data_IF_496931054532
#
_entry.id   IF_496931054532
#
_cell.length_a   1.000
_cell.length_b   1.000
_cell.length_c   1.000
_cell.angle_alpha   90.00
_cell.angle_beta   90.00
_cell.angle_gamma   90.00
#
_symmetry.space_group_name_H-M   'P 1'
#
loop_
_entity.id
_entity.type
_entity.pdbx_description
1 polymer ?
#
# COMPACT_ATOMS: atom_id res chain seq x y z
N UNK A 1 -55.71 -36.52 57.68
CA UNK A 1 -55.36 -35.10 57.97
C UNK A 1 -54.21 -35.26 57.21
N UNK A 2 -53.64 -36.28 57.36
CA UNK A 2 -51.51 -35.87 56.80
C UNK A 2 -51.81 -35.60 55.17
N UNK A 3 -52.56 -36.08 54.35
CA UNK A 3 -52.29 -35.55 52.71
C UNK A 3 -52.46 -34.36 52.31
N UNK A 4 -53.19 -33.88 53.43
CA UNK A 4 -53.56 -32.14 52.68
C UNK A 4 -52.74 -31.07 53.17
N UNK A 5 -51.31 -31.56 54.01
CA UNK A 5 -50.35 -30.94 54.84
C UNK A 5 -48.91 -31.08 53.54
N UNK A 6 -49.56 -32.38 52.83
CA UNK A 6 -48.19 -32.52 51.81
C UNK A 6 -47.88 -32.06 50.78
N UNK A 7 -49.68 -31.80 50.62
CA UNK A 7 -49.67 -30.86 48.91
C UNK A 7 -49.24 -29.53 49.32
N UNK A 8 -49.99 -28.72 50.29
CA UNK A 8 -49.54 -27.42 50.68
C UNK A 8 -47.42 -27.52 50.37
N UNK A 9 -47.22 -28.26 51.01
CA UNK A 9 -45.88 -28.12 51.12
C UNK A 9 -44.80 -28.35 49.91
N UNK A 10 -45.28 -29.38 49.02
CA UNK A 10 -45.16 -29.45 47.76
C UNK A 10 -45.48 -28.43 47.00
N UNK A 11 -46.21 -27.75 46.80
CA UNK A 11 -46.98 -26.49 46.31
C UNK A 11 -46.12 -25.20 46.70
N UNK A 12 -45.86 -25.48 48.16
CA UNK A 12 -44.95 -24.52 48.42
C UNK A 12 -43.58 -24.23 48.16
N UNK A 13 -42.84 -25.42 48.10
CA UNK A 13 -41.93 -25.75 47.43
C UNK A 13 -41.55 -25.19 45.76
N UNK A 14 -42.67 -25.85 45.47
CA UNK A 14 -42.47 -25.37 43.78
C UNK A 14 -42.87 -23.77 43.34
N UNK A 15 -43.37 -23.28 44.28
CA UNK A 15 -43.48 -21.56 44.13
C UNK A 15 -42.12 -20.92 44.14
N UNK A 16 -41.34 -21.17 45.22
CA UNK A 16 -40.27 -21.40 46.06
C UNK A 16 -38.99 -20.87 44.98
N UNK A 17 -39.51 -22.37 44.17
CA UNK A 17 -38.51 -22.68 43.07
C UNK A 17 -38.67 -21.72 42.09
N UNK A 18 -39.88 -21.39 41.62
CA UNK A 18 -40.07 -20.36 40.60
C UNK A 18 -39.28 -19.00 40.80
N UNK A 19 -39.98 -18.65 42.28
CA UNK A 19 -39.19 -17.48 42.33
C UNK A 19 -37.94 -17.17 42.15
N UNK A 20 -36.98 -18.37 42.73
CA UNK A 20 -35.81 -18.23 42.52
C UNK A 20 -35.29 -18.17 41.75
N UNK A 21 -36.04 -19.17 40.41
CA UNK A 21 -35.32 -19.35 38.96
C UNK A 21 -35.33 -17.65 38.30
N UNK A 22 -36.86 -16.66 38.48
CA UNK A 22 -36.84 -15.85 37.63
C UNK A 22 -36.00 -14.36 38.43
N UNK A 23 -35.90 -14.74 40.10
CA UNK A 23 -35.19 -13.77 39.79
C UNK A 23 -33.25 -13.92 39.60
N UNK A 24 -32.51 -15.08 39.94
CA UNK A 24 -31.65 -15.38 38.68
C UNK A 24 -31.68 -15.36 37.19
N UNK A 25 -32.31 -15.72 36.75
CA UNK A 25 -33.37 -15.00 35.48
C UNK A 25 -33.10 -13.30 34.93
N UNK A 26 -33.46 -12.68 36.18
CA UNK A 26 -34.00 -11.03 35.98
C UNK A 26 -32.02 -10.97 36.10
N UNK A 27 -31.05 -10.85 37.35
CA UNK A 27 -30.17 -11.12 37.38
C UNK A 27 -29.22 -11.18 36.47
N UNK A 28 -29.34 -12.34 35.67
CA UNK A 28 -28.73 -12.61 34.66
C UNK A 28 -28.47 -11.71 33.60
N UNK A 29 -30.22 -11.49 32.88
CA UNK A 29 -30.33 -10.74 32.54
C UNK A 29 -30.04 -9.42 32.26
N UNK A 30 -30.18 -8.67 33.68
CA UNK A 30 -29.97 -7.40 34.13
C UNK A 30 -28.28 -7.00 33.65
N UNK A 31 -27.37 -8.24 34.07
CA UNK A 31 -26.05 -8.76 34.19
C UNK A 31 -25.50 -8.73 32.47
N UNK A 32 -26.11 -9.34 31.41
CA UNK A 32 -25.98 -9.58 30.29
C UNK A 32 -25.86 -8.14 29.30
N UNK A 33 -27.36 -7.47 30.13
CA UNK A 33 -27.35 -6.14 29.18
C UNK A 33 -26.62 -5.07 29.75
N UNK A 34 -26.13 -5.00 31.08
CA UNK A 34 -24.91 -4.36 31.33
C UNK A 34 -23.78 -4.22 30.41
N UNK A 35 -22.97 -5.48 30.65
CA UNK A 35 -21.93 -6.23 30.37
C UNK A 35 -21.55 -5.97 28.57
N UNK A 36 -22.88 -5.97 27.98
CA UNK A 36 -22.89 -5.45 26.40
C UNK A 36 -23.15 -4.05 26.14
N UNK A 37 -22.03 -3.04 26.45
CA UNK A 37 -22.52 -1.96 26.24
C UNK A 37 -22.19 -1.35 24.79
N UNK A 38 -23.23 -0.76 24.05
CA UNK A 38 -22.98 0.01 22.66
C UNK A 38 -21.34 0.17 22.37
N UNK A 39 -21.53 -0.48 21.25
CA UNK A 39 -19.92 -0.18 20.86
C UNK A 39 -20.16 1.32 19.82
N UNK A 40 -18.47 2.47 19.83
CA UNK A 40 -18.75 3.12 19.27
C UNK A 40 -17.42 2.70 18.06
N UNK A 41 -17.93 2.75 16.68
CA UNK A 41 -17.10 3.41 15.64
C UNK A 41 -16.60 3.98 14.71
N UNK A 42 -15.32 4.50 15.40
CA UNK A 42 -14.89 5.71 14.66
C UNK A 42 -13.41 5.44 13.90
N UNK A 43 -13.31 6.26 12.53
CA UNK A 43 -12.37 6.18 12.02
C UNK A 43 -11.75 8.06 12.16
N UNK A 44 -9.87 7.38 12.62
CA UNK A 44 -9.29 9.04 13.16
C UNK A 44 -8.73 9.13 11.51
N UNK A 45 -7.93 10.29 11.04
CA UNK A 45 -7.39 10.56 10.45
C UNK A 45 -6.15 11.50 10.64
N UNK A 46 -5.01 11.23 10.10
CA UNK A 46 -3.51 12.46 10.22
C UNK A 46 -3.45 12.47 8.71
N UNK A 47 -3.04 14.27 8.53
CA UNK A 47 -2.03 14.08 7.36
C UNK A 47 -0.91 15.04 7.45
N UNK A 48 0.43 15.25 7.17
CA UNK A 48 1.31 15.68 7.19
C UNK A 48 1.94 16.10 5.45
N UNK A 49 2.29 17.09 5.22
CA UNK A 49 3.05 17.72 3.87
C UNK A 49 4.63 17.48 4.69
N UNK A 50 5.10 16.80 3.73
CA UNK A 50 6.61 16.03 3.49
C UNK A 50 6.97 16.96 2.14
N UNK A 51 8.59 17.51 2.22
CA UNK A 51 9.23 17.01 0.70
C UNK A 51 10.05 16.02 0.34
N UNK A 52 9.87 15.81 -0.63
CA UNK A 52 10.35 14.48 -1.15
C UNK A 52 12.20 14.84 -0.79
N UNK A 53 13.09 14.29 -0.46
CA UNK A 53 14.37 14.01 -0.41
C UNK A 53 15.50 13.04 -1.01
N UNK A 54 14.33 12.34 -1.87
CA UNK A 54 15.02 11.39 -2.51
C UNK A 54 14.62 11.45 -3.93
N UNK A 55 14.87 11.15 -5.13
CA UNK A 55 14.09 11.11 -6.33
C UNK A 55 14.71 9.65 -7.19
N UNK A 56 13.69 8.97 -7.72
CA UNK A 56 14.08 7.88 -8.44
C UNK A 56 13.70 8.08 -9.69
N UNK A 57 14.20 7.65 -10.99
CA UNK A 57 14.26 8.08 -11.92
C UNK A 57 14.46 6.55 -12.92
N UNK A 58 13.46 5.55 -13.72
CA UNK A 58 13.49 4.94 -14.13
C UNK A 58 13.21 4.83 -15.54
N UNK A 59 14.27 4.64 -16.77
CA UNK A 59 14.57 4.69 -18.08
C UNK A 59 14.34 3.49 -18.73
N UNK A 60 14.00 3.41 -19.77
CA UNK A 60 13.96 2.02 -20.81
C UNK A 60 14.54 2.36 -22.02
N UNK A 61 15.56 1.51 -22.45
CA UNK A 61 15.94 1.35 -24.29
C UNK A 61 15.55 0.38 -24.24
N UNK A 62 15.19 0.32 -25.30
CA UNK A 62 14.79 -0.78 -26.46
C UNK A 62 15.24 -0.70 -27.74
N UNK A 63 15.13 -1.85 -28.08
CA UNK A 63 15.42 -2.43 -29.99
C UNK A 63 14.68 -3.08 -30.23
N UNK A 64 14.11 -2.72 -31.51
CA UNK A 64 13.72 -3.98 -31.94
C UNK A 64 14.36 -4.74 -33.28
N UNK A 65 14.02 -6.28 -33.34
CA UNK A 65 14.98 -7.26 -34.61
C UNK A 65 13.88 -8.11 -34.76
N UNK A 66 14.17 -8.83 -36.07
CA UNK A 66 13.63 -10.09 -36.33
C UNK A 66 14.59 -11.65 -35.61
N UNK A 67 14.02 -12.67 -36.09
CA UNK A 67 14.47 -13.91 -35.58
C UNK A 67 16.43 -13.61 -36.26
N UNK A 68 16.55 -13.11 -36.94
CA UNK A 68 17.56 -13.38 -37.81
C UNK A 68 18.91 -11.92 -37.06
N UNK A 69 18.77 -11.16 -36.91
CA UNK A 69 19.03 -9.87 -36.26
C UNK A 69 19.29 -9.68 -35.04
N UNK A 70 18.93 -11.10 -33.98
CA UNK A 70 18.82 -11.10 -32.55
C UNK A 70 20.62 -10.34 -31.99
N UNK A 71 20.97 -11.15 -32.57
CA UNK A 71 22.69 -11.08 -31.73
C UNK A 71 22.91 -9.75 -32.14
N UNK A 72 22.71 -8.96 -33.04
CA UNK A 72 23.50 -7.90 -33.62
C UNK A 72 22.60 -6.69 -32.73
N UNK A 73 21.13 -6.93 -32.34
CA UNK A 73 20.48 -6.09 -31.40
C UNK A 73 21.11 -6.04 -30.22
N UNK A 74 21.26 -6.97 -29.68
CA UNK A 74 22.02 -6.99 -28.21
C UNK A 74 23.26 -6.57 -28.08
N UNK A 75 24.02 -6.17 -28.66
CA UNK A 75 25.19 -5.83 -28.93
C UNK A 75 24.95 -4.00 -29.07
N UNK A 76 24.18 -3.79 -29.87
CA UNK A 76 23.67 -2.51 -30.40
C UNK A 76 22.59 -1.74 -29.02
N UNK A 77 22.16 -2.94 -28.32
CA UNK A 77 21.27 -2.20 -27.27
C UNK A 77 22.69 -2.41 -25.94
N UNK A 78 23.15 -3.01 -26.06
CA UNK A 78 24.83 -2.90 -24.87
C UNK A 78 25.57 -1.31 -25.41
N UNK A 79 25.76 -0.79 -26.64
CA UNK A 79 26.72 -0.25 -27.30
C UNK A 79 25.39 0.92 -26.89
N UNK A 80 24.24 1.44 -26.84
CA UNK A 80 23.08 2.25 -26.54
C UNK A 80 23.76 2.49 -25.11
N UNK A 81 23.28 1.36 -24.04
CA UNK A 81 23.56 1.84 -22.62
C UNK A 81 24.81 2.34 -22.25
N UNK A 82 26.08 1.69 -23.01
CA UNK A 82 27.12 2.40 -22.98
C UNK A 82 27.22 4.06 -23.09
N UNK A 83 26.40 4.11 -24.22
CA UNK A 83 26.56 5.72 -24.48
C UNK A 83 25.57 6.60 -23.66
N UNK A 84 24.35 5.90 -23.44
CA UNK A 84 23.70 6.22 -22.37
C UNK A 84 24.25 6.95 -20.84
N UNK A 85 25.13 5.92 -20.36
CA UNK A 85 25.70 6.22 -18.86
C UNK A 85 26.91 7.25 -19.08
N UNK A 86 27.42 6.85 -20.57
CA UNK A 86 28.74 8.28 -20.63
C UNK A 86 27.76 9.74 -20.86
N UNK A 87 26.70 9.93 -21.26
CA UNK A 87 25.81 11.04 -21.30
C UNK A 87 25.34 11.36 -20.02
N UNK A 88 25.34 10.39 -19.42
CA UNK A 88 24.52 10.64 -17.75
C UNK A 88 25.81 11.06 -17.12
N UNK A 89 26.80 10.78 -17.12
CA UNK A 89 28.44 11.28 -16.54
C UNK A 89 28.65 12.49 -16.75
N UNK A 90 28.49 12.86 -18.16
CA UNK A 90 28.56 14.29 -18.53
C UNK A 90 27.56 15.34 -17.52
N UNK A 91 26.59 14.83 -17.63
CA UNK A 91 25.85 15.52 -16.31
C UNK A 91 25.60 15.20 -15.30
N UNK A 92 26.57 14.92 -14.93
CA UNK A 92 27.35 14.37 -13.32
C UNK A 92 26.22 13.34 -12.51
N UNK A 93 26.18 12.26 -13.45
CA UNK A 93 25.30 11.41 -12.59
C UNK A 93 26.12 10.29 -12.85
N UNK A 94 27.43 9.69 -11.89
CA UNK A 94 28.07 8.53 -12.26
C UNK A 94 27.28 7.13 -12.68
N UNK A 95 27.88 6.39 -12.91
CA UNK A 95 27.22 5.28 -13.58
C UNK A 95 27.23 4.29 -12.60
N UNK A 96 27.91 4.55 -11.02
CA UNK A 96 27.90 3.55 -10.37
C UNK A 96 26.22 3.89 -9.50
N UNK A 97 26.01 5.10 -10.07
CA UNK A 97 24.37 5.23 -9.03
C UNK A 97 23.54 5.28 -10.37
N UNK A 98 23.93 4.48 -11.01
CA UNK A 98 22.94 3.78 -11.80
C UNK A 98 22.53 1.92 -12.29
N UNK A 99 21.84 1.84 -11.50
CA UNK A 99 21.42 0.22 -12.02
C UNK A 99 20.55 0.03 -13.13
N UNK A 100 21.02 -1.39 -13.52
CA UNK A 100 20.75 -1.83 -14.75
C UNK A 100 20.51 -3.03 -14.59
N UNK A 101 19.36 -3.51 -14.90
CA UNK A 101 18.68 -4.54 -15.20
C UNK A 101 19.32 -5.80 -16.25
N UNK A 102 19.10 -7.40 -15.87
CA UNK A 102 19.48 -7.82 -17.09
C UNK A 102 18.36 -7.86 -18.27
N UNK A 103 18.93 -7.52 -19.89
CA UNK A 103 17.90 -7.78 -20.75
C UNK A 103 17.17 -8.51 -21.12
N UNK A 104 15.84 -7.85 -21.59
CA UNK A 104 14.54 -9.08 -21.79
C UNK A 104 14.42 -8.85 -23.24
N UNK A 105 14.05 -10.29 -23.39
CA UNK A 105 13.73 -10.21 -24.88
C UNK A 105 12.23 -10.61 -25.12
N UNK A 106 11.19 -10.21 -25.49
CA UNK A 106 9.85 -10.67 -26.16
C UNK A 106 9.55 -10.42 -27.10
N UNK A 107 9.22 -11.26 -27.35
CA UNK A 107 8.54 -11.89 -29.05
C UNK A 107 7.01 -11.05 -29.29
N UNK A 108 6.93 -10.17 -30.43
CA UNK A 108 5.94 -9.38 -30.34
C UNK A 108 5.01 -10.63 -31.30
N UNK A 109 3.59 -10.75 -30.71
CA UNK A 109 2.78 -11.87 -31.15
C UNK A 109 1.80 -11.11 -32.15
N UNK A 110 1.94 -9.78 -32.36
CA UNK A 110 1.01 -9.10 -32.87
C UNK A 110 0.91 -9.87 -34.44
N UNK A 111 -0.64 -9.60 -34.18
CA UNK A 111 -1.49 -10.74 -35.27
C UNK A 111 -1.37 -10.68 -36.74
N UNK A 112 0.34 -11.66 -37.02
CA UNK A 112 0.74 -11.59 -38.61
C UNK A 112 0.07 -12.85 -39.10
N UNK A 113 -1.47 -12.44 -40.15
CA UNK A 113 -1.51 -13.88 -40.61
C UNK A 113 -1.00 -14.37 -41.32
N UNK A 114 -0.03 -14.20 -41.82
CA UNK A 114 1.37 -14.05 -42.90
C UNK A 114 2.48 -15.43 -41.67
N UNK A 115 2.34 -16.43 -41.86
CA UNK A 115 3.42 -17.10 -41.13
C UNK A 115 4.96 -17.33 -41.45
N UNK A 116 4.31 -16.77 -42.75
CA UNK A 116 6.04 -16.90 -43.58
C UNK A 116 6.94 -15.56 -43.45
N UNK A 117 6.20 -14.47 -42.49
CA UNK A 117 6.93 -13.55 -42.04
C UNK A 117 7.69 -13.51 -41.16
N UNK A 118 8.82 -13.17 -40.68
CA UNK A 118 9.99 -13.42 -39.58
C UNK A 118 9.09 -12.73 -38.40
N UNK A 119 9.72 -13.55 -37.43
CA UNK A 119 9.24 -13.14 -36.28
C UNK A 119 9.92 -11.92 -35.40
N UNK A 120 8.84 -10.81 -35.01
CA UNK A 120 9.83 -9.66 -34.22
C UNK A 120 9.85 -10.10 -33.02
N UNK A 121 10.76 -9.33 -32.42
CA UNK A 121 11.22 -9.29 -31.21
C UNK A 121 11.31 -7.85 -30.38
N UNK A 122 11.34 -7.24 -29.34
CA UNK A 122 11.68 -6.11 -28.72
C UNK A 122 12.37 -7.14 -27.47
N UNK A 123 14.01 -6.16 -27.58
CA UNK A 123 14.54 -6.39 -26.46
C UNK A 123 14.65 -5.18 -25.66
N UNK A 124 14.81 -5.13 -24.50
CA UNK A 124 14.28 -4.07 -22.91
C UNK A 124 15.49 -4.46 -22.54
N UNK A 125 15.78 -3.26 -21.90
CA UNK A 125 16.68 -2.81 -20.74
C UNK A 125 16.62 -1.81 -20.12
N UNK A 126 16.19 -1.90 -18.66
CA UNK A 126 15.80 -1.10 -17.57
C UNK A 126 16.89 -0.45 -16.76
N UNK A 127 17.32 0.86 -16.55
CA UNK A 127 17.79 1.95 -16.19
C UNK A 127 17.53 2.59 -14.99
N UNK A 128 17.92 2.39 -14.23
CA UNK A 128 17.23 2.92 -12.58
C UNK A 128 18.34 4.07 -12.06
N UNK A 129 17.84 5.14 -12.11
CA UNK A 129 19.16 6.17 -11.21
C UNK A 129 17.87 6.71 -9.76
N UNK A 130 19.06 6.23 -8.89
CA UNK A 130 18.73 7.20 -7.40
C UNK A 130 19.34 8.26 -6.93
N UNK A 131 19.28 9.36 -6.80
CA UNK A 131 19.88 10.33 -6.13
C UNK A 131 19.31 11.58 -5.09
N UNK A 132 19.63 11.58 -4.19
CA UNK A 132 18.99 12.88 -3.12
C UNK A 132 19.29 14.26 -4.31
N UNK A 133 20.02 14.63 -5.48
CA UNK A 133 20.24 16.11 -5.84
C UNK A 133 18.70 15.42 -7.02
N UNK A 134 17.62 16.09 -6.30
CA UNK A 134 15.65 15.89 -7.00
C UNK A 134 16.14 16.64 -8.37
N UNK A 135 16.99 18.43 -8.17
CA UNK A 135 17.09 19.25 -9.17
C UNK A 135 17.92 18.89 -10.80
N UNK A 136 18.64 17.93 -10.29
CA UNK A 136 19.38 18.05 -11.07
C UNK A 136 19.13 16.52 -12.48
N UNK A 137 18.24 15.74 -11.87
CA UNK A 137 17.65 14.33 -11.93
C UNK A 137 16.58 14.89 -13.26
N UNK A 138 15.78 15.38 -12.05
CA UNK A 138 14.55 16.64 -12.80
C UNK A 138 14.56 16.74 -14.01
N UNK A 139 15.84 17.75 -14.14
CA UNK A 139 16.21 18.83 -15.52
C UNK A 139 16.83 17.51 -16.12
N UNK A 140 17.73 16.41 -15.96
CA UNK A 140 18.16 15.57 -17.16
C UNK A 140 17.02 14.69 -17.31
N UNK A 141 16.19 14.32 -16.90
CA UNK A 141 15.48 13.49 -17.26
C UNK A 141 14.07 14.14 -18.06
N UNK A 142 13.69 15.27 -18.09
CA UNK A 142 12.96 16.14 -18.42
C UNK A 142 13.93 16.61 -19.68
N UNK A 143 15.16 16.48 -20.42
CA UNK A 143 15.56 16.72 -21.38
C UNK A 143 16.15 15.13 -22.28
N UNK A 144 15.45 14.41 -22.20
CA UNK A 144 15.77 12.62 -22.26
C UNK A 144 15.92 13.17 -24.22
N UNK A 145 15.57 13.73 -24.69
CA UNK A 145 15.59 14.32 -26.00
C UNK A 145 17.52 14.13 -26.52
N UNK A 146 18.01 14.98 -25.83
CA UNK A 146 19.16 14.65 -25.43
C UNK A 146 19.73 13.39 -25.96
N UNK A 147 19.29 12.21 -25.27
CA UNK A 147 19.79 10.97 -25.32
C UNK A 147 19.21 10.01 -26.33
N UNK A 148 18.15 10.52 -27.09
CA UNK A 148 17.96 9.90 -28.02
C UNK A 148 18.38 10.07 -29.38
N UNK A 149 19.70 11.17 -29.33
CA UNK A 149 20.22 11.17 -30.37
C UNK A 149 21.41 10.04 -30.99
N UNK A 150 21.33 8.64 -29.81
CA UNK A 150 21.78 8.02 -30.50
C UNK A 150 21.37 5.96 -30.72
N UNK A 151 20.26 6.74 -31.35
CA UNK A 151 19.64 5.84 -32.74
C UNK A 151 18.41 4.75 -31.60
N UNK A 152 19.01 4.76 -30.63
CA UNK A 152 17.77 3.89 -29.34
C UNK A 152 16.37 4.67 -29.19
N UNK A 153 15.36 3.39 -29.05
CA UNK A 153 14.24 3.78 -28.17
C UNK A 153 14.46 3.92 -26.74
N UNK A 154 14.72 5.40 -26.41
CA UNK A 154 14.81 5.80 -24.76
C UNK A 154 13.86 6.34 -24.28
N UNK A 155 12.83 5.87 -23.69
CA UNK A 155 11.83 6.33 -22.60
C UNK A 155 11.75 6.42 -21.17
N UNK A 156 11.60 7.77 -20.45
CA UNK A 156 11.30 7.75 -19.29
C UNK A 156 9.90 6.41 -18.48
N UNK A 157 10.30 5.55 -17.95
CA UNK A 157 9.34 5.01 -17.36
C UNK A 157 8.34 5.53 -16.66
N UNK A 158 9.44 6.27 -15.40
CA UNK A 158 8.38 6.71 -14.14
C UNK A 158 9.84 7.55 -13.74
N UNK A 159 9.01 8.86 -13.15
CA UNK A 159 9.73 9.63 -11.93
C UNK A 159 9.02 9.88 -11.15
N UNK A 160 9.92 9.41 -9.95
CA UNK A 160 9.46 9.53 -8.54
C UNK A 160 10.07 9.92 -7.58
N UNK A 161 9.00 10.76 -6.92
CA UNK A 161 9.65 11.55 -5.66
C UNK A 161 9.13 11.08 -4.48
N UNK A 162 10.28 10.54 -3.79
CA UNK A 162 10.60 9.72 -2.56
C UNK A 162 10.90 10.39 -1.58
N UNK A 163 10.42 10.62 -0.15
CA UNK A 163 10.76 10.89 1.15
C UNK A 163 10.86 9.62 2.03
N UNK A 164 12.70 9.92 2.21
CA UNK A 164 13.05 8.46 3.06
C UNK A 164 12.88 7.82 4.39
N UNK A 165 12.74 9.35 5.10
CA UNK A 165 12.05 9.02 6.53
C UNK A 165 10.59 8.16 6.34
N UNK A 166 9.78 8.23 5.55
CA UNK A 166 8.56 7.74 5.62
C UNK A 166 8.13 6.66 6.10
N UNK A 167 8.69 5.38 6.77
CA UNK A 167 9.05 4.70 7.91
C UNK A 167 8.16 5.38 9.70
N UNK A 168 9.26 6.36 9.34
CA UNK A 168 9.24 6.96 10.85
C UNK A 168 8.12 7.97 11.11
N UNK A 169 7.71 8.75 10.06
CA UNK A 169 6.37 9.46 9.60
C UNK A 169 5.06 9.00 9.60
N UNK A 170 5.19 7.73 9.59
CA UNK A 170 3.95 6.69 9.44
C UNK A 170 3.47 6.35 11.08
N UNK A 171 4.59 6.31 11.98
CA UNK A 171 4.51 6.02 13.27
C UNK A 171 4.19 7.30 14.07
N UNK A 172 4.34 8.08 13.50
CA UNK A 172 4.05 9.74 14.51
C UNK A 172 2.17 9.89 13.78
N UNK A 173 2.07 9.68 12.17
CA UNK A 173 1.00 9.37 11.62
C UNK A 173 -0.22 8.98 11.92
N UNK A 174 0.28 7.37 13.02
CA UNK A 174 -0.62 6.59 13.33
C UNK A 174 -0.98 6.93 14.91
N UNK A 175 -0.21 7.78 15.51
CA UNK A 175 -0.42 8.71 16.66
C UNK A 175 -1.57 9.50 16.76
N UNK A 176 -1.09 10.32 15.80
CA UNK A 176 -1.99 11.37 15.36
C UNK A 176 -3.28 11.20 15.13
N UNK A 177 -4.03 9.74 14.21
CA UNK A 177 -4.74 9.37 14.02
C UNK A 177 -4.98 8.84 14.73
N UNK A 178 -4.88 8.28 15.96
CA UNK A 178 -5.75 7.50 17.05
C UNK A 178 -6.39 8.61 17.87
N UNK A 179 -5.33 9.73 18.19
CA UNK A 179 -5.59 11.16 19.22
C UNK A 179 -7.45 11.49 18.17
N UNK A 180 -7.24 11.70 16.98
CA UNK A 180 -8.21 12.64 16.29
C UNK A 180 -9.43 11.41 16.39
N UNK A 181 -9.40 10.04 16.28
CA UNK A 181 -10.09 9.23 16.31
C UNK A 181 -10.72 9.63 17.95
N UNK A 182 -10.18 9.55 18.77
CA UNK A 182 -10.33 9.56 20.41
C UNK A 182 -11.40 11.03 20.13
N UNK A 183 -10.93 12.04 19.88
CA UNK A 183 -10.96 13.42 20.02
C UNK A 183 -13.13 12.86 18.80
N UNK A 184 -12.84 12.47 17.97
CA UNK A 184 -14.20 12.35 18.04
C UNK A 184 -15.20 11.70 18.00
N UNK A 185 -14.39 10.38 18.75
CA UNK A 185 -15.59 9.58 19.76
C UNK A 185 -16.03 10.10 20.83
N UNK A 186 -15.43 10.64 21.72
CA UNK A 186 -15.62 12.28 22.65
C UNK A 186 -17.01 12.86 22.70
N UNK A 187 -16.49 13.61 21.28
CA UNK A 187 -17.37 14.45 20.72
C UNK A 187 -18.79 13.55 19.96
N UNK A 188 -18.80 12.84 19.48
CA UNK A 188 -20.26 11.83 19.55
C UNK A 188 -20.88 11.47 20.59
N UNK A 189 -19.82 11.21 21.54
CA UNK A 189 -20.64 10.47 22.75
C UNK A 189 -20.88 11.64 23.62
N UNK A 190 -20.38 12.56 23.60
CA UNK A 190 -20.68 14.04 24.36
C UNK A 190 -22.18 14.54 23.78
N UNK A 191 -22.42 14.36 22.69
CA UNK A 191 -23.29 14.95 21.98
C UNK A 191 -24.74 13.76 21.94
N UNK A 192 -24.47 12.77 22.46
CA UNK A 192 -25.99 11.61 23.14
C UNK A 192 -25.92 11.32 24.55
N UNK A 193 -25.12 12.47 25.09
CA UNK A 193 -25.03 12.25 26.54
C UNK A 193 -24.53 11.08 27.22
N UNK A 194 -23.45 10.74 26.42
CA UNK A 194 -22.79 8.79 26.94
C UNK A 194 -21.25 9.86 26.87
N UNK A 195 -20.38 8.59 27.45
CA UNK A 195 -19.35 8.84 27.83
C UNK A 195 -18.86 7.79 27.20
N UNK A 196 -17.23 7.62 26.14
CA UNK A 196 -16.74 6.71 25.57
C UNK A 196 -15.94 6.09 26.51
N UNK A 197 -15.86 4.83 26.29
CA UNK A 197 -15.38 3.85 27.01
C UNK A 197 -14.00 3.73 26.56
N UNK A 198 -13.44 2.59 27.15
CA UNK A 198 -11.63 1.51 26.79
C UNK A 198 -12.12 1.23 25.23
N UNK A 199 -11.00 1.25 24.60
CA UNK A 199 -10.89 0.75 23.55
C UNK A 199 -10.66 -0.47 23.40
N UNK A 200 -11.23 -1.40 22.73
CA UNK A 200 -11.48 -3.02 22.26
C UNK A 200 -11.23 -2.99 21.30
N UNK A 201 -10.95 -2.46 20.39
CA UNK A 201 -10.06 -2.72 18.92
C UNK A 201 -9.37 -1.53 18.06
N UNK A 202 -8.60 -1.78 17.67
CA UNK A 202 -7.91 -1.16 16.90
C UNK A 202 -7.47 -1.64 15.26
N UNK A 203 -7.82 -0.52 14.11
CA UNK A 203 -6.85 -1.14 13.23
C UNK A 203 -6.81 -0.06 12.64
N UNK A 204 -5.71 -0.11 11.32
CA UNK A 204 -4.86 0.57 10.50
C UNK A 204 -5.09 0.05 9.21
N UNK A 205 -5.89 1.22 8.60
CA UNK A 205 -5.83 1.04 6.47
C UNK A 205 -4.41 1.56 6.30
N UNK A 206 -3.97 1.12 5.04
CA UNK A 206 -2.95 1.45 4.63
C UNK A 206 -3.66 2.66 3.30
N UNK A 207 -3.01 3.64 3.19
CA UNK A 207 -2.96 4.45 2.44
C UNK A 207 -1.89 5.32 1.30
#
# INVERSE_FOLDING_TARGET
MSEHTDITRAGTMVAIGIVSASLIFSIFFYAARVVNPGELSVTGSARIRVTSDTVKWTMQLSRFSDSTGLGSAYRELEADRVTVLSVLADQGILSENVVATPVFTEQDYSYTYDLSAPRKYTIRQTLTVESNDIDQITRVAKNIQNLVSVGSVISTYSLEYLYSKLSELRVELLSDAVIDAKARAEKIAESSGSRVGSLRAASQGVV
#
